data_IF_210691335227
#
_entry.id   IF_210691335227
#
_cell.length_a   1.000
_cell.length_b   1.000
_cell.length_c   1.000
_cell.angle_alpha   90.00
_cell.angle_beta   90.00
_cell.angle_gamma   90.00
#
_symmetry.space_group_name_H-M   'P 1'
#
loop_
_entity.id
_entity.type
_entity.pdbx_description
1 polymer ?
#
# COMPACT_ATOMS: atom_id res chain seq x y z
N UNK A 1 36.56 0.87 14.76
CA UNK A 1 35.51 0.31 13.70
C UNK A 1 35.79 0.18 12.35
N UNK A 2 36.32 -0.41 11.95
CA UNK A 2 37.11 -1.16 10.25
C UNK A 2 35.55 -0.38 9.62
N UNK A 3 36.16 0.21 8.35
CA UNK A 3 35.28 1.20 7.35
C UNK A 3 34.29 -0.09 6.60
N UNK A 4 34.85 -0.88 6.83
CA UNK A 4 33.38 -2.15 6.41
C UNK A 4 32.40 -2.15 7.39
N UNK A 5 32.41 -2.24 8.35
CA UNK A 5 31.69 -2.24 9.88
C UNK A 5 30.52 -0.81 9.77
N UNK A 6 30.75 0.42 8.51
CA UNK A 6 30.51 1.00 8.79
C UNK A 6 29.70 1.07 7.67
N UNK A 7 29.37 0.07 6.74
CA UNK A 7 28.55 0.38 5.27
C UNK A 7 27.43 -0.53 5.44
N UNK A 8 26.19 -0.16 4.96
CA UNK A 8 24.91 -0.35 4.52
C UNK A 8 24.59 -0.71 3.26
N UNK A 9 24.41 -2.14 2.81
CA UNK A 9 23.47 -1.85 1.48
C UNK A 9 22.05 -2.50 1.84
N UNK A 10 21.01 -1.45 1.16
CA UNK A 10 20.10 -1.73 1.15
C UNK A 10 19.63 -1.47 -0.32
N UNK A 11 18.57 -2.99 -0.10
CA UNK A 11 17.80 -3.65 -1.33
C UNK A 11 16.27 -3.23 -1.82
N UNK A 12 16.27 -2.69 -2.43
CA UNK A 12 14.97 -1.68 -2.79
C UNK A 12 15.00 -0.52 -2.49
N UNK A 13 14.34 0.53 -3.35
CA UNK A 13 14.71 2.05 -2.97
C UNK A 13 12.96 2.92 -2.65
N UNK A 14 11.68 1.86 -2.48
CA UNK A 14 10.65 1.65 -1.71
C UNK A 14 11.26 2.52 -0.30
N UNK A 15 9.84 3.17 0.82
CA UNK A 15 9.34 3.92 1.39
C UNK A 15 10.42 3.40 2.94
N UNK A 16 10.48 1.90 3.05
CA UNK A 16 11.38 1.37 4.31
C UNK A 16 12.84 1.19 4.20
N UNK A 17 13.15 1.30 2.73
CA UNK A 17 14.52 0.98 2.36
C UNK A 17 14.86 2.47 2.43
N UNK A 18 14.31 3.65 1.46
CA UNK A 18 14.23 4.95 1.57
C UNK A 18 14.62 5.48 3.19
N UNK A 19 13.80 5.03 4.02
CA UNK A 19 13.50 5.69 5.74
C UNK A 19 15.04 5.26 6.03
N UNK A 20 15.42 4.12 5.44
CA UNK A 20 16.55 2.92 6.56
C UNK A 20 18.03 3.69 6.05
N UNK A 21 17.67 3.85 4.81
CA UNK A 21 19.26 4.52 4.21
C UNK A 21 19.07 6.18 4.69
N UNK A 22 18.60 6.74 4.70
CA UNK A 22 18.62 7.99 5.03
C UNK A 22 19.10 8.44 6.33
N UNK A 23 18.46 7.28 7.15
CA UNK A 23 18.65 7.49 9.39
C UNK A 23 20.22 7.24 8.81
N UNK A 24 20.36 5.83 8.39
CA UNK A 24 21.99 5.48 8.57
C UNK A 24 23.06 6.54 7.70
N UNK A 25 22.79 7.07 6.80
CA UNK A 25 23.59 8.28 6.73
C UNK A 25 23.29 9.51 7.24
N UNK A 26 22.47 10.02 7.40
CA UNK A 26 22.07 11.33 8.70
C UNK A 26 22.79 11.16 9.97
N UNK A 27 22.28 9.82 10.60
CA UNK A 27 22.18 10.18 12.02
C UNK A 27 23.86 9.46 12.45
N UNK A 28 23.89 7.98 11.88
CA UNK A 28 25.34 7.42 11.92
C UNK A 28 26.64 7.70 10.65
N UNK A 29 26.66 8.51 9.75
CA UNK A 29 27.03 9.23 9.10
C UNK A 29 27.69 7.79 7.94
N UNK A 30 27.17 7.11 8.06
CA UNK A 30 27.54 5.47 7.79
C UNK A 30 27.41 5.88 6.18
N UNK A 31 28.26 4.44 5.01
CA UNK A 31 28.17 4.89 3.56
C UNK A 31 26.70 3.45 3.64
N UNK A 32 25.81 4.01 3.03
CA UNK A 32 24.82 3.49 1.77
C UNK A 32 24.94 3.10 0.83
N UNK A 33 24.66 2.12 -0.33
CA UNK A 33 24.53 1.34 -1.21
C UNK A 33 23.24 0.95 -1.15
N UNK A 34 22.07 1.43 -1.93
CA UNK A 34 20.78 1.79 -2.27
C UNK A 34 20.79 1.26 -4.06
N UNK A 35 20.49 -0.76 -3.49
CA UNK A 35 19.97 -0.89 -4.84
C UNK A 35 18.31 -1.03 -5.13
N UNK A 36 18.14 -0.87 -6.47
CA UNK A 36 16.86 -0.54 -7.13
C UNK A 36 16.91 -1.12 -8.08
N UNK A 37 15.72 -2.05 -8.49
CA UNK A 37 15.76 -2.89 -9.58
C UNK A 37 15.19 -2.09 -10.79
N UNK A 38 14.46 -0.99 -10.37
CA UNK A 38 13.11 -0.13 -11.87
C UNK A 38 14.71 0.95 -11.74
N UNK A 39 14.23 1.69 -12.73
CA UNK A 39 14.75 2.68 -13.40
C UNK A 39 14.44 4.29 -12.63
N UNK A 40 13.59 3.94 -11.37
CA UNK A 40 13.07 5.31 -10.40
C UNK A 40 12.86 4.62 -8.95
N UNK A 41 13.40 5.66 -8.13
CA UNK A 41 13.08 5.41 -6.53
C UNK A 41 11.72 5.10 -6.08
N UNK A 42 11.40 5.02 -5.11
CA UNK A 42 10.14 4.96 -4.48
C UNK A 42 9.36 3.46 -4.42
N UNK A 43 9.55 2.54 -5.11
CA UNK A 43 8.77 1.79 -4.91
C UNK A 43 7.46 1.74 -6.18
N UNK A 44 6.59 1.44 -5.51
CA UNK A 44 5.04 1.34 -5.83
C UNK A 44 4.49 2.95 -5.52
N UNK A 45 5.10 3.28 -4.49
CA UNK A 45 4.59 4.64 -4.00
C UNK A 45 5.07 5.88 -5.33
N UNK A 46 6.52 5.38 -6.37
CA UNK A 46 6.61 6.24 -7.09
C UNK A 46 5.01 7.22 -7.91
N UNK A 47 5.81 8.15 -7.90
CA UNK A 47 5.00 9.30 -9.18
C UNK A 47 6.03 10.39 -9.63
N UNK A 48 5.15 11.00 -11.13
CA UNK A 48 5.86 11.56 -11.57
C UNK A 48 4.98 12.59 -12.73
N UNK A 49 5.04 13.51 -13.04
CA UNK A 49 4.26 14.53 -14.32
C UNK A 49 4.15 13.30 -15.44
N UNK A 50 2.94 12.92 -16.31
CA UNK A 50 2.56 12.70 -17.15
C UNK A 50 2.90 13.47 -18.40
N UNK A 51 3.84 13.13 -19.50
CA UNK A 51 4.59 14.06 -20.04
C UNK A 51 3.72 14.68 -21.42
N UNK A 52 2.36 14.11 -21.84
CA UNK A 52 1.36 14.61 -22.26
C UNK A 52 0.30 15.50 -21.68
N UNK A 53 0.42 15.62 -20.31
CA UNK A 53 -0.38 16.44 -19.51
C UNK A 53 -0.03 17.00 -18.83
N UNK A 54 1.08 16.86 -18.43
CA UNK A 54 1.53 17.57 -16.94
C UNK A 54 0.94 17.13 -15.44
N UNK A 55 -0.05 16.17 -15.55
CA UNK A 55 -0.46 15.68 -14.43
C UNK A 55 0.26 14.74 -14.00
N UNK A 56 0.57 14.68 -12.27
CA UNK A 56 0.99 14.23 -11.47
C UNK A 56 0.22 12.61 -11.48
N UNK A 57 0.89 11.93 -11.82
CA UNK A 57 0.55 10.53 -11.92
C UNK A 57 0.98 9.39 -11.30
N UNK A 58 -0.14 8.75 -10.28
CA UNK A 58 0.83 7.22 -9.28
C UNK A 58 0.90 6.54 -10.30
N UNK A 59 1.95 5.93 -11.26
CA UNK A 59 2.04 5.02 -11.62
C UNK A 59 1.93 3.17 -11.15
N UNK A 60 2.17 2.81 -10.12
CA UNK A 60 1.42 1.88 -9.41
C UNK A 60 -0.21 1.84 -8.58
N UNK A 61 -0.83 2.78 -8.65
CA UNK A 61 -1.82 2.96 -8.18
C UNK A 61 -1.95 4.09 -7.26
N UNK A 62 -3.14 4.59 -6.75
CA UNK A 62 -3.40 5.57 -5.88
C UNK A 62 -2.48 5.66 -4.33
N UNK A 63 -1.97 6.74 -4.34
CA UNK A 63 -0.88 6.36 -2.96
C UNK A 63 -1.10 7.84 -2.11
N UNK A 64 -2.26 8.11 -1.38
CA UNK A 64 -2.62 8.88 -0.12
C UNK A 64 -1.68 9.03 1.38
N UNK A 65 -0.72 9.48 1.51
CA UNK A 65 -0.46 9.36 3.10
C UNK A 65 -1.38 9.68 3.54
N UNK A 66 -1.14 9.21 4.48
CA UNK A 66 -2.54 9.31 5.76
C UNK A 66 -1.86 8.81 7.25
N UNK A 67 -1.81 9.73 8.89
CA UNK A 67 -1.92 9.01 9.50
C UNK A 67 -2.07 10.19 10.94
N UNK A 68 -2.81 9.24 11.58
CA UNK A 68 -2.84 9.87 12.98
C UNK A 68 -1.33 10.18 13.73
N UNK A 69 -0.37 9.41 13.74
CA UNK A 69 0.85 8.99 14.24
C UNK A 69 1.69 10.48 13.59
N UNK A 70 1.63 11.58 14.89
CA UNK A 70 2.96 12.84 14.66
C UNK A 70 4.50 12.38 14.35
N UNK A 71 5.01 11.22 14.54
CA UNK A 71 6.23 10.99 14.43
C UNK A 71 6.18 10.94 12.68
N UNK A 72 5.86 10.18 12.15
CA UNK A 72 6.04 10.08 10.83
C UNK A 72 5.66 10.70 10.17
N UNK A 73 4.66 11.95 10.58
CA UNK A 73 3.82 13.14 9.70
C UNK A 73 5.05 14.04 9.46
N UNK A 74 5.79 14.33 11.13
CA UNK A 74 6.68 15.28 11.05
C UNK A 74 7.76 14.56 10.16
N UNK A 75 8.37 13.57 10.50
CA UNK A 75 9.42 12.69 9.35
C UNK A 75 9.38 12.98 8.04
N UNK A 76 8.10 12.93 7.68
CA UNK A 76 8.00 12.98 6.01
C UNK A 76 8.08 14.60 5.44
N UNK A 77 7.47 15.13 6.74
CA UNK A 77 7.24 16.26 6.08
C UNK A 77 8.98 17.39 6.47
N UNK A 78 10.17 16.72 6.68
CA UNK A 78 11.33 16.90 6.64
C UNK A 78 11.30 17.25 4.84
N UNK A 79 11.14 16.11 4.23
CA UNK A 79 11.34 15.89 2.36
C UNK A 79 10.52 16.35 1.42
N UNK A 80 8.98 16.67 1.80
CA UNK A 80 8.16 17.20 1.39
C UNK A 80 6.81 18.12 2.24
N UNK A 81 6.40 19.23 1.67
CA UNK A 81 4.74 19.31 1.84
C UNK A 81 3.74 18.98 1.83
N UNK A 82 3.17 18.66 2.38
CA UNK A 82 2.02 17.84 1.89
C UNK A 82 0.32 18.84 1.58
N UNK A 83 -0.13 19.07 0.44
CA UNK A 83 -1.47 19.65 0.31
C UNK A 83 -2.59 18.57 0.96
N UNK A 84 -3.73 19.09 0.92
CA UNK A 84 -4.68 19.57 1.88
C UNK A 84 -5.73 18.15 1.32
N UNK A 85 -5.00 17.70 0.24
CA UNK A 85 -6.26 16.82 -0.56
C UNK A 85 -6.57 15.92 0.68
N UNK A 86 -7.76 15.23 0.42
CA UNK A 86 -8.96 14.73 1.48
C UNK A 86 -9.41 13.78 0.36
N UNK A 87 -9.28 12.39 1.06
CA UNK A 87 -9.37 11.40 0.10
C UNK A 87 -11.01 10.95 0.54
N UNK A 88 -11.41 10.94 -1.25
CA UNK A 88 -13.05 10.09 -1.04
C UNK A 88 -12.77 9.27 -1.93
N UNK A 89 -13.46 8.62 -1.80
CA UNK A 89 -13.78 6.74 -2.79
C UNK A 89 -15.22 6.98 -2.88
N UNK A 90 -15.65 6.36 -4.34
CA UNK A 90 -17.04 6.47 -4.67
C UNK A 90 -16.93 5.27 -5.30
N UNK A 91 -18.43 4.66 -5.97
CA UNK A 91 -18.30 3.29 -6.19
C UNK A 91 -19.81 3.25 -6.99
N UNK A 92 -19.62 2.79 -8.31
CA UNK A 92 -20.43 2.49 -9.48
C UNK A 92 -21.28 0.95 -9.00
N UNK A 93 -22.60 0.82 -9.00
CA UNK A 93 -23.32 -0.67 -9.01
C UNK A 93 -24.65 0.00 -9.72
N UNK A 94 -24.75 -0.80 -10.60
CA UNK A 94 -25.70 -1.08 -11.40
C UNK A 94 -26.54 0.57 -12.03
N UNK A 95 -25.81 1.17 -12.91
CA UNK A 95 -25.44 2.40 -13.25
C UNK A 95 -25.80 3.56 -12.23
N UNK A 96 -25.89 3.01 -10.92
CA UNK A 96 -25.83 4.41 -9.85
C UNK A 96 -24.76 4.63 -9.62
N UNK A 97 -23.88 5.65 -8.64
CA UNK A 97 -22.89 6.00 -7.76
C UNK A 97 -23.28 6.23 -6.41
N UNK A 98 -22.31 5.62 -5.38
CA UNK A 98 -22.82 5.86 -4.11
C UNK A 98 -21.09 6.40 -3.51
N UNK A 99 -21.13 6.99 -2.48
CA UNK A 99 -19.81 7.23 -1.49
C UNK A 99 -19.96 5.99 -0.62
N UNK A 100 -18.14 6.11 -0.66
CA UNK A 100 -17.73 4.84 0.04
C UNK A 100 -16.38 5.97 1.23
N UNK A 101 -16.54 5.02 2.60
CA UNK A 101 -17.03 4.31 2.91
C UNK A 101 -18.42 4.46 3.02
N UNK A 102 -19.13 2.74 3.52
CA UNK A 102 -20.37 2.73 3.73
C UNK A 102 -21.21 3.78 5.02
N UNK A 103 -21.94 4.74 4.91
CA UNK A 103 -22.43 5.68 5.28
C UNK A 103 -23.88 6.00 5.25
N UNK A 104 -23.94 6.61 6.18
CA UNK A 104 -25.79 7.19 6.08
C UNK A 104 -25.81 7.11 4.49
N UNK A 105 -25.22 8.05 3.63
CA UNK A 105 -25.55 8.84 2.39
C UNK A 105 -26.04 6.95 1.28
N UNK A 106 -24.62 6.39 1.52
CA UNK A 106 -24.70 5.23 0.74
C UNK A 106 -25.65 4.03 0.93
N UNK A 107 -26.19 3.87 2.54
CA UNK A 107 -27.73 3.24 3.08
C UNK A 107 -28.64 3.62 2.48
N UNK A 108 -29.25 5.16 1.86
CA UNK A 108 -30.36 5.88 1.97
C UNK A 108 -30.36 5.75 0.74
N UNK A 109 -29.39 5.83 -0.36
CA UNK A 109 -29.27 5.88 -1.82
C UNK A 109 -29.80 4.68 -2.29
N UNK A 110 -28.86 3.20 -1.49
CA UNK A 110 -29.28 1.83 -1.62
C UNK A 110 -30.72 1.56 -2.10
N UNK A 111 -31.24 1.84 -0.53
CA UNK A 111 -32.26 1.35 -0.11
C UNK A 111 -33.36 2.62 -0.42
N UNK A 112 -33.19 3.47 -1.64
CA UNK A 112 -34.28 4.50 -1.54
C UNK A 112 -34.76 5.34 -0.85
N UNK A 113 -34.42 5.43 0.76
CA UNK A 113 -35.01 5.69 1.82
C UNK A 113 -34.32 6.76 2.46
N UNK A 114 -34.73 7.55 3.66
CA UNK A 114 -34.22 8.79 4.17
C UNK A 114 -34.25 8.14 5.60
N UNK A 115 -33.37 7.64 6.01
CA UNK A 115 -33.08 6.75 7.80
C UNK A 115 -32.25 8.09 8.33
N UNK A 116 -32.73 8.36 9.28
CA UNK A 116 -31.70 8.69 10.45
C UNK A 116 -30.99 7.79 10.81
N UNK A 117 -29.76 8.39 11.60
CA UNK A 117 -28.64 7.57 11.88
C UNK A 117 -29.11 6.32 12.90
N UNK A 118 -30.57 5.90 13.74
CA UNK A 118 -31.06 5.44 14.20
C UNK A 118 -31.69 4.47 13.87
N UNK A 119 -32.48 4.95 12.94
CA UNK A 119 -32.85 3.74 12.11
C UNK A 119 -32.12 2.86 10.87
N UNK A 120 -31.29 3.69 10.40
CA UNK A 120 -29.94 2.78 9.70
C UNK A 120 -29.02 2.01 10.88
N UNK A 121 -28.91 2.41 11.52
CA UNK A 121 -28.45 1.56 12.39
C UNK A 121 -29.72 0.11 13.09
N UNK A 122 -30.57 0.24 13.35
CA UNK A 122 -31.17 -0.89 13.41
C UNK A 122 -31.47 -1.92 12.77
N UNK A 123 -31.43 -0.85 11.45
CA UNK A 123 -31.82 -1.93 9.98
C UNK A 123 -30.47 -2.69 9.67
N UNK A 124 -29.38 -1.85 10.16
CA UNK A 124 -27.90 -2.66 10.03
C UNK A 124 -27.72 -4.23 10.91
N UNK A 125 -28.31 -3.62 12.31
CA UNK A 125 -28.21 -4.65 12.72
C UNK A 125 -29.47 -5.71 12.78
N UNK A 126 -30.46 -5.42 12.41
CA UNK A 126 -31.08 -6.15 12.18
C UNK A 126 -30.86 -7.61 10.94
N UNK A 127 -30.25 -6.82 9.59
CA UNK A 127 -29.51 -7.34 8.20
C UNK A 127 -28.69 -8.67 8.92
N UNK A 128 -27.67 -8.01 9.51
CA UNK A 128 -26.74 -9.11 10.69
C UNK A 128 -27.28 -10.04 11.32
N UNK A 129 -28.33 -9.68 12.37
CA UNK A 129 -28.87 -10.84 13.11
C UNK A 129 -29.70 -11.96 12.55
N UNK A 130 -29.81 -11.33 10.95
CA UNK A 130 -30.43 -12.39 10.02
C UNK A 130 -29.97 -13.82 9.69
N UNK A 131 -28.53 -13.39 9.49
CA UNK A 131 -27.34 -14.09 9.03
C UNK A 131 -26.60 -14.84 10.11
N UNK A 132 -27.32 -14.95 11.59
CA UNK A 132 -26.85 -15.24 12.03
C UNK A 132 -25.56 -16.34 12.96
N UNK A 133 -24.44 -15.36 12.39
CA UNK A 133 -23.08 -15.55 12.12
C UNK A 133 -22.20 -15.28 13.40
N UNK A 134 -22.09 -16.05 14.16
CA UNK A 134 -21.71 -15.94 15.62
C UNK A 134 -19.88 -15.96 15.59
N UNK A 135 -19.43 -16.99 14.91
CA UNK A 135 -17.37 -16.96 14.75
C UNK A 135 -17.51 -16.85 12.94
N UNK A 136 -17.06 -16.04 12.18
CA UNK A 136 -16.77 -15.94 11.01
C UNK A 136 -15.60 -16.94 10.45
N UNK A 137 -15.58 -17.71 9.57
CA UNK A 137 -14.51 -18.71 8.91
C UNK A 137 -13.75 -18.23 7.52
N UNK A 138 -14.47 -17.30 7.15
CA UNK A 138 -14.01 -16.59 5.62
C UNK A 138 -14.78 -14.88 5.46
N UNK A 139 -14.41 -14.51 4.66
CA UNK A 139 -14.42 -13.09 3.98
C UNK A 139 -15.56 -13.00 3.91
N UNK A 140 -16.47 -13.81 3.07
CA UNK A 140 -18.13 -13.50 3.29
C UNK A 140 -19.01 -13.21 4.37
N UNK A 141 -18.65 -14.49 5.45
CA UNK A 141 -18.88 -14.47 6.80
C UNK A 141 -18.90 -13.71 7.66
N UNK A 142 -17.49 -13.17 7.62
CA UNK A 142 -17.10 -12.07 7.96
C UNK A 142 -17.32 -10.52 7.60
N UNK A 143 -18.21 -10.34 6.56
CA UNK A 143 -18.47 -9.40 5.78
C UNK A 143 -20.16 -9.30 6.44
N UNK A 144 -20.98 -10.20 6.16
CA UNK A 144 -22.19 -10.21 6.42
C UNK A 144 -22.10 -10.67 7.95
N UNK A 145 -21.57 -10.74 9.33
CA UNK A 145 -21.39 -10.51 10.40
C UNK A 145 -21.08 -8.59 10.53
N UNK A 146 -20.57 -8.20 9.61
CA UNK A 146 -20.68 -6.79 9.94
C UNK A 146 -21.23 -5.82 9.13
N UNK A 147 -22.18 -6.40 8.05
CA UNK A 147 -22.86 -5.01 7.45
C UNK A 147 -24.22 -6.18 7.36
N UNK A 148 -24.16 -7.16 7.04
CA UNK A 148 -25.28 -7.78 7.02
C UNK A 148 -25.51 -8.13 5.14
N UNK A 149 -26.41 -8.96 4.71
CA UNK A 149 -25.91 -9.44 3.04
C UNK A 149 -26.39 -8.50 2.12
N UNK A 150 -27.25 -7.22 2.33
CA UNK A 150 -27.76 -6.17 1.29
C UNK A 150 -26.32 -5.54 0.92
N UNK A 151 -25.76 -4.69 1.80
CA UNK A 151 -24.41 -4.17 1.71
C UNK A 151 -23.59 -4.87 1.34
N UNK A 152 -23.06 -6.41 1.37
CA UNK A 152 -22.20 -7.49 1.28
C UNK A 152 -22.62 -7.10 -0.53
N UNK A 153 -23.57 -7.93 -0.62
CA UNK A 153 -23.98 -8.56 -2.53
C UNK A 153 -23.94 -6.77 -3.23
N UNK A 154 -24.03 -5.68 -2.64
CA UNK A 154 -24.13 -4.46 -3.97
C UNK A 154 -22.78 -4.20 -3.46
N UNK A 155 -22.04 -4.37 -2.81
CA UNK A 155 -20.61 -3.63 -2.37
C UNK A 155 -19.42 -4.21 -2.25
N UNK A 156 -19.57 -5.52 -1.99
CA UNK A 156 -18.18 -6.05 -1.34
C UNK A 156 -18.02 -7.42 -2.16
N UNK A 157 -18.93 -8.40 -2.41
CA UNK A 157 -19.05 -9.89 -3.05
C UNK A 157 -18.31 -9.39 -4.59
N UNK A 158 -18.97 -9.28 -5.38
CA UNK A 158 -18.42 -8.70 -6.76
C UNK A 158 -17.19 -8.22 -6.77
N UNK A 159 -17.06 -7.40 -6.26
CA UNK A 159 -16.01 -6.18 -6.07
C UNK A 159 -14.74 -7.27 -5.95
N UNK A 160 -14.61 -7.61 -4.39
CA UNK A 160 -14.00 -8.53 -3.48
C UNK A 160 -12.91 -9.39 -4.89
N UNK A 161 -14.35 -10.59 -4.98
CA UNK A 161 -13.50 -11.73 -5.87
C UNK A 161 -12.89 -11.16 -7.38
N UNK A 162 -13.42 -10.26 -7.89
CA UNK A 162 -12.93 -9.40 -8.91
C UNK A 162 -11.19 -8.94 -8.57
N UNK A 163 -11.13 -8.52 -7.75
CA UNK A 163 -10.19 -8.13 -6.90
C UNK A 163 -8.93 -8.83 -6.05
N UNK A 164 -9.65 -10.13 -6.00
CA UNK A 164 -8.89 -11.44 -5.55
C UNK A 164 -8.81 -12.77 -6.29
N UNK A 165 -9.67 -12.73 -7.61
CA UNK A 165 -9.82 -13.11 -8.71
C UNK A 165 -10.22 -14.93 -7.68
N UNK A 166 -11.15 -15.22 -6.82
CA UNK A 166 -10.90 -15.85 -5.75
C UNK A 166 -12.76 -15.49 -5.32
N UNK A 167 -13.22 -16.70 -4.72
CA UNK A 167 -14.88 -16.73 -4.35
C UNK A 167 -14.67 -16.24 -2.70
N UNK A 168 -15.21 -15.23 -2.55
CA UNK A 168 -15.26 -15.04 -0.89
C UNK A 168 -15.18 -15.67 -0.46
N UNK A 169 -15.95 -16.31 -0.15
CA UNK A 169 -16.02 -18.19 0.62
C UNK A 169 -14.70 -18.83 0.99
N UNK A 170 -13.69 -18.52 0.09
CA UNK A 170 -12.03 -19.15 -0.15
C UNK A 170 -10.97 -17.85 0.98
N UNK A 171 -11.35 -16.90 0.75
CA UNK A 171 -10.41 -15.42 1.19
C UNK A 171 -11.10 -15.70 2.64
N UNK A 172 -9.54 -15.65 3.32
CA UNK A 172 -9.18 -15.58 4.74
C UNK A 172 -10.37 -14.13 5.36
N UNK A 173 -10.68 -14.66 6.55
CA UNK A 173 -11.89 -13.54 6.85
C UNK A 173 -10.79 -12.27 7.50
N UNK A 174 -9.51 -12.18 7.81
CA UNK A 174 -9.52 -10.99 8.29
C UNK A 174 -8.73 -9.64 7.08
N UNK A 175 -9.31 -10.17 5.93
CA UNK A 175 -9.15 -9.31 4.70
C UNK A 175 -10.09 -7.93 4.93
N UNK A 176 -11.05 -8.67 5.68
CA UNK A 176 -11.78 -7.46 5.59
C UNK A 176 -12.28 -7.32 6.83
N UNK A 177 -11.70 -7.23 7.90
CA UNK A 177 -11.62 -7.07 9.15
C UNK A 177 -11.64 -5.01 9.76
N UNK A 178 -11.72 -4.70 8.33
CA UNK A 178 -12.00 -3.10 9.22
C UNK A 178 -13.09 -2.38 7.75
N UNK A 179 -14.40 -2.74 7.65
CA UNK A 179 -15.59 -2.43 6.70
C UNK A 179 -15.60 -0.72 7.39
N UNK A 180 -15.28 0.21 7.61
CA UNK A 180 -15.86 1.11 8.13
C UNK A 180 -16.97 1.91 8.20
N UNK A 181 -17.95 1.63 8.92
CA UNK A 181 -19.36 1.74 8.47
C UNK A 181 -19.68 3.33 9.45
N UNK A 182 -19.74 4.33 8.96
CA UNK A 182 -20.16 5.40 9.65
C UNK A 182 -21.23 6.06 9.45
N UNK A 183 -22.26 5.48 10.13
CA UNK A 183 -23.91 6.31 10.28
C UNK A 183 -23.86 8.16 10.27
N UNK A 184 -22.75 8.90 9.49
CA UNK A 184 -22.97 9.78 9.78
C UNK A 184 -22.73 10.28 7.91
N UNK A 185 -23.09 11.81 7.09
CA UNK A 185 -22.98 11.91 5.94
C UNK A 185 -21.20 12.58 5.29
N UNK A 186 -20.61 12.11 6.29
CA UNK A 186 -18.99 12.17 6.02
C UNK A 186 -18.28 11.31 5.05
N UNK A 187 -17.81 11.55 3.86
CA UNK A 187 -18.02 10.94 3.04
C UNK A 187 -16.00 10.56 2.76
N UNK A 188 -15.73 11.48 4.05
CA UNK A 188 -13.81 11.26 3.75
C UNK A 188 -13.74 9.83 4.45
N UNK A 189 -12.51 9.11 3.49
CA UNK A 189 -11.93 7.92 3.09
C UNK A 189 -11.42 7.21 4.73
N UNK A 190 -10.66 8.17 5.16
CA UNK A 190 -9.72 8.29 5.96
C UNK A 190 -10.35 8.73 7.16
N UNK A 191 -10.16 8.54 8.79
CA UNK A 191 -10.14 9.21 10.08
C UNK A 191 -9.14 9.19 10.53
N UNK A 192 -7.82 9.78 9.48
CA UNK A 192 -7.15 10.11 10.16
C UNK A 192 -6.42 11.66 10.26
N UNK A 193 -5.85 11.90 11.54
CA UNK A 193 -5.48 13.45 11.86
C UNK A 193 -5.03 14.15 10.53
N UNK A 194 -3.71 13.67 9.60
CA UNK A 194 -3.43 14.26 8.55
C UNK A 194 -3.62 13.11 7.37
N UNK A 195 -3.64 13.91 6.28
CA UNK A 195 -3.59 13.18 5.24
C UNK A 195 -3.17 14.44 3.62
N UNK A 196 -2.94 13.90 2.77
CA UNK A 196 -2.25 14.36 1.76
C UNK A 196 -1.78 13.75 0.61
N UNK A 197 -1.34 14.43 -0.56
CA UNK A 197 -0.48 14.24 -1.32
C UNK A 197 0.99 14.86 -1.40
N UNK A 198 2.21 14.99 -1.36
CA UNK A 198 3.53 15.32 -1.31
C UNK A 198 3.40 16.61 -2.51
N UNK A 199 3.71 17.92 -2.51
CA UNK A 199 3.25 18.98 -3.39
C UNK A 199 3.95 18.62 -4.84
N UNK A 200 4.85 17.92 -4.92
CA UNK A 200 5.83 18.05 -5.56
C UNK A 200 5.82 16.77 -6.16
N UNK A 201 4.83 15.75 -5.93
CA UNK A 201 4.43 14.36 -6.17
C UNK A 201 5.69 13.46 -5.45
N UNK A 202 5.54 12.38 -5.24
CA UNK A 202 6.40 11.26 -4.66
C UNK A 202 7.67 11.10 -5.16
N UNK A 203 8.09 11.02 -6.73
CA UNK A 203 9.58 10.96 -6.78
C UNK A 203 10.31 12.17 -6.34
N UNK A 204 9.81 13.71 -6.37
CA UNK A 204 10.43 14.35 -5.69
C UNK A 204 10.71 14.18 -4.31
N UNK A 205 9.79 13.71 -3.14
CA UNK A 205 10.22 13.02 -1.78
C UNK A 205 11.23 12.31 -1.84
N UNK A 206 10.78 11.53 -2.51
CA UNK A 206 12.18 10.00 -2.22
C UNK A 206 13.59 10.49 -2.75
N UNK A 207 13.68 11.50 -3.60
CA UNK A 207 15.09 12.08 -3.95
C UNK A 207 15.29 12.75 -3.40
N UNK A 208 14.42 13.62 -2.37
CA UNK A 208 15.32 14.37 -1.44
C UNK A 208 15.78 13.72 -0.49
N UNK A 209 14.67 12.19 0.03
CA UNK A 209 15.45 11.37 0.72
C UNK A 209 16.76 10.85 0.80
N UNK A 210 16.93 10.86 -0.16
CA UNK A 210 18.43 9.62 -0.46
C UNK A 210 19.35 10.85 -0.99
N UNK A 211 18.86 12.28 -1.09
CA UNK A 211 20.24 13.05 -1.23
C UNK A 211 21.54 13.75 -0.29
N UNK A 212 21.68 12.44 0.40
CA UNK A 212 22.68 12.50 1.09
C UNK A 212 23.78 11.83 0.69
N UNK A 213 25.67 12.50 0.64
CA UNK A 213 26.47 12.78 0.08
C UNK A 213 27.16 11.15 0.25
N UNK A 214 26.71 10.98 1.52
CA UNK A 214 26.93 9.08 1.60
C UNK A 214 25.88 7.95 1.12
N UNK A 215 25.12 8.62 0.70
CA UNK A 215 24.18 8.13 0.15
C UNK A 215 24.15 7.58 -1.54
N UNK A 216 24.73 6.03 -2.14
CA UNK A 216 24.74 6.03 -3.53
C UNK A 216 23.58 4.79 -3.78
N UNK A 217 22.88 5.33 -4.91
CA UNK A 217 21.62 4.95 -5.95
C UNK A 217 21.81 4.34 -6.36
N UNK A 218 21.78 2.64 -7.27
CA UNK A 218 22.30 2.37 -8.00
C UNK A 218 20.77 1.57 -8.63
N UNK A 219 20.41 2.60 -10.14
CA UNK A 219 19.19 2.11 -10.47
C UNK A 219 19.18 1.15 -11.38
N UNK A 220 18.04 0.02 -12.15
CA UNK A 220 18.60 -0.49 -13.04
C UNK A 220 19.22 -1.80 -12.31
N UNK A 221 19.30 -2.09 -10.84
CA UNK A 221 20.37 -3.03 -10.03
C UNK A 221 19.57 -3.56 -9.39
N UNK A 222 19.11 -5.17 -10.34
CA UNK A 222 18.82 -6.15 -9.33
C UNK A 222 19.76 -7.02 -8.41
N UNK A 223 19.41 -7.41 -7.44
CA UNK A 223 20.15 -7.65 -5.96
C UNK A 223 20.53 -8.92 -6.75
N UNK A 224 19.89 -9.89 -6.90
CA UNK A 224 20.32 -11.33 -7.48
C UNK A 224 21.28 -11.14 -8.60
N UNK A 225 21.46 -10.46 -9.41
CA UNK A 225 22.10 -10.03 -10.35
C UNK A 225 23.50 -10.36 -10.11
N UNK A 226 23.60 -9.19 -8.76
CA UNK A 226 24.99 -8.30 -8.12
C UNK A 226 25.45 -9.01 -6.73
N UNK A 227 24.52 -9.86 -6.45
CA UNK A 227 24.71 -10.02 -4.79
C UNK A 227 26.12 -10.51 -4.20
N UNK A 228 26.71 -11.38 -5.43
CA UNK A 228 28.33 -11.75 -4.96
C UNK A 228 29.67 -10.94 -5.44
N UNK A 229 29.17 -9.26 -5.78
CA UNK A 229 29.56 -8.67 -5.90
C UNK A 229 29.61 -7.34 -5.45
N UNK A 230 28.98 -7.21 -4.80
CA UNK A 230 28.74 -6.32 -3.74
C UNK A 230 29.82 -5.49 -2.86
N UNK A 231 29.79 -4.89 -2.41
CA UNK A 231 30.95 -3.84 -1.74
C UNK A 231 31.08 -5.01 -0.51
N UNK A 232 32.15 -4.90 0.21
CA UNK A 232 32.09 -5.50 1.76
C UNK A 232 31.25 -4.24 2.42
N UNK A 233 30.36 -5.15 3.57
CA UNK A 233 29.15 -4.21 4.13
C UNK A 233 29.13 -4.63 5.69
N UNK A 234 28.47 -3.74 6.95
CA UNK A 234 28.69 -4.67 7.98
C UNK A 234 27.20 -5.01 8.41
N UNK A 235 26.21 -4.40 7.69
CA UNK A 235 24.82 -5.07 7.48
C UNK A 235 23.81 -5.17 5.91
N UNK A 236 22.92 -5.73 5.81
CA UNK A 236 22.24 -5.58 4.62
C UNK A 236 20.40 -5.25 5.76
N UNK A 237 19.95 -4.32 4.54
CA UNK A 237 18.54 -4.41 4.68
C UNK A 237 17.51 -4.55 3.62
N UNK A 238 17.00 -5.81 3.81
CA UNK A 238 16.13 -6.30 2.36
C UNK A 238 15.04 -6.11 2.31
N UNK A 239 14.46 -5.30 1.41
CA UNK A 239 13.38 -4.87 1.23
C UNK A 239 12.34 -6.19 0.07
N UNK A 240 12.99 -6.69 -0.75
CA UNK A 240 12.40 -7.93 -1.34
C UNK A 240 11.79 -8.88 -0.47
N UNK A 241 11.22 -9.90 -2.10
CA UNK A 241 10.50 -11.08 -1.58
C UNK A 241 11.44 -11.79 -0.85
N UNK A 242 10.92 -12.18 0.40
CA UNK A 242 11.67 -13.05 1.49
C UNK A 242 12.03 -14.46 1.14
N UNK A 243 10.64 -15.13 0.37
CA UNK A 243 10.90 -15.85 -0.30
C UNK A 243 11.92 -15.88 -1.39
N UNK A 244 12.24 -15.23 -2.23
CA UNK A 244 13.42 -15.48 -3.36
C UNK A 244 14.45 -15.48 -2.31
N UNK A 245 14.63 -14.48 -1.59
CA UNK A 245 15.88 -14.52 -0.34
C UNK A 245 16.54 -15.33 -0.70
N UNK A 246 15.33 -17.02 0.01
CA UNK A 246 16.35 -18.34 0.21
C UNK A 246 16.09 -18.87 -1.00
N UNK A 247 15.52 -18.34 -2.52
CA UNK A 247 15.97 -19.41 -3.72
C UNK A 247 14.58 -20.25 -3.56
N UNK A 248 13.74 -19.71 -2.89
CA UNK A 248 11.95 -20.47 -2.98
C UNK A 248 12.00 -21.95 -2.16
N UNK A 249 12.56 -22.14 -1.34
CA UNK A 249 13.39 -23.47 -0.98
C UNK A 249 12.31 -24.11 -0.09
N UNK A 250 11.22 -23.27 0.36
CA UNK A 250 9.80 -23.87 1.03
C UNK A 250 9.03 -23.50 0.40
N UNK A 251 8.86 -23.23 -1.07
CA UNK A 251 8.01 -22.63 -2.26
C UNK A 251 7.37 -21.18 -1.67
N UNK A 252 6.66 -21.20 -3.14
CA UNK A 252 6.46 -19.43 -3.31
C UNK A 252 5.32 -19.05 -2.02
N UNK A 253 5.29 -17.48 -1.91
CA UNK A 253 4.21 -17.16 -1.48
C UNK A 253 3.33 -16.38 -2.01
N UNK A 254 2.11 -16.66 -2.08
CA UNK A 254 0.90 -16.28 -2.55
C UNK A 254 0.82 -14.87 -2.60
N UNK A 255 0.37 -14.08 -4.06
CA UNK A 255 0.19 -12.78 -4.11
C UNK A 255 -0.28 -12.29 -5.02
N UNK A 256 -1.24 -11.24 -5.09
CA UNK A 256 -2.12 -10.37 -5.83
C UNK A 256 -1.11 -9.36 -6.96
N UNK A 257 -1.76 -9.23 -7.94
CA UNK A 257 -0.48 -7.59 -8.31
C UNK A 257 -1.87 -6.93 -9.04
N UNK A 258 -1.66 -5.92 -9.52
CA UNK A 258 -2.55 -4.75 -10.37
C UNK A 258 -2.04 -4.47 -11.60
N UNK A 259 -2.61 -4.45 -12.92
CA UNK A 259 -1.90 -3.47 -13.91
C UNK A 259 -2.89 -2.71 -14.46
N UNK A 260 -2.08 -1.55 -14.81
CA UNK A 260 -2.71 -0.19 -15.47
C UNK A 260 -3.20 0.08 -16.81
N UNK A 261 -4.00 0.07 -17.21
CA UNK A 261 -4.06 0.66 -18.89
C UNK A 261 -4.44 2.31 -18.52
N UNK A 262 -3.78 2.68 -19.08
CA UNK A 262 -3.33 4.19 -19.08
C UNK A 262 -3.93 5.00 -20.31
N UNK A 263 -5.23 5.73 -20.13
CA UNK A 263 -5.71 6.68 -21.18
C UNK A 263 -5.58 8.61 -21.22
N UNK A 264 -5.06 8.88 -21.80
CA UNK A 264 -5.05 10.29 -22.15
C UNK A 264 -6.34 10.85 -22.65
N UNK A 265 -7.13 11.73 -22.21
CA UNK A 265 -8.54 12.12 -23.01
C UNK A 265 -8.33 13.70 -23.06
N UNK A 266 -8.93 14.27 -23.89
CA UNK A 266 -8.98 15.74 -24.61
C UNK A 266 -10.45 16.35 -23.89
N UNK A 267 -10.70 16.43 -22.98
CA UNK A 267 -11.47 16.40 -22.01
C UNK A 267 -10.88 16.90 -20.45
N UNK A 268 -11.66 18.08 -19.98
CA UNK A 268 -11.21 18.54 -18.80
C UNK A 268 -11.44 17.58 -17.46
N UNK A 269 -12.31 16.68 -17.51
CA UNK A 269 -12.94 15.63 -16.30
C UNK A 269 -13.61 14.70 -16.82
N UNK A 270 -13.48 13.41 -16.47
CA UNK A 270 -13.95 12.17 -16.91
C UNK A 270 -14.57 11.52 -15.69
N UNK A 271 -14.61 11.37 -14.69
CA UNK A 271 -15.31 10.86 -13.57
C UNK A 271 -15.91 11.60 -11.83
N UNK A 272 -15.17 13.06 -12.02
CA UNK A 272 -15.32 14.05 -10.64
C UNK A 272 -14.96 13.84 -9.32
N UNK A 273 -14.00 12.62 -9.67
CA UNK A 273 -13.51 12.39 -8.58
C UNK A 273 -11.82 11.61 -8.58
N UNK A 274 -11.44 11.53 -7.47
CA UNK A 274 -9.83 10.58 -7.69
C UNK A 274 -9.92 9.22 -8.34
N UNK A 275 -10.80 8.36 -7.41
CA UNK A 275 -10.92 6.94 -7.20
C UNK A 275 -12.68 6.84 -7.50
N UNK A 276 -13.02 5.59 -8.64
CA UNK A 276 -14.60 5.65 -8.79
C UNK A 276 -13.90 3.87 -8.77
N UNK A 277 -14.34 3.39 -7.62
CA UNK A 277 -15.03 1.69 -7.51
C UNK A 277 -15.75 1.00 -8.29
N UNK A 278 -15.44 -0.30 -9.37
CA UNK A 278 -16.40 -1.10 -10.28
C UNK A 278 -17.01 -1.72 -9.42
N UNK A 279 -17.96 -1.93 -8.58
CA UNK A 279 -18.46 -2.91 -8.03
C UNK A 279 -19.35 -4.19 -8.62
N UNK A 280 -19.83 -4.06 -10.35
CA UNK A 280 -20.61 -4.69 -10.77
C UNK A 280 -19.64 -5.54 -11.25
N UNK A 281 -19.53 -6.88 -11.59
CA UNK A 281 -18.75 -8.55 -12.03
C UNK A 281 -18.71 -8.24 -13.36
N UNK A 282 -19.60 -7.76 -14.50
CA UNK A 282 -19.43 -7.79 -15.45
C UNK A 282 -18.60 -6.66 -16.19
N UNK A 283 -17.83 -5.50 -14.92
CA UNK A 283 -16.96 -4.93 -15.28
C UNK A 283 -15.67 -5.63 -15.29
N UNK A 284 -14.40 -5.36 -16.21
CA UNK A 284 -13.42 -6.21 -15.91
C UNK A 284 -12.65 -5.83 -15.20
N UNK A 285 -12.51 -4.15 -14.79
CA UNK A 285 -11.81 -3.94 -13.82
C UNK A 285 -11.96 -3.23 -12.76
N UNK A 286 -11.24 -2.90 -11.90
CA UNK A 286 -11.64 -2.98 -9.96
C UNK A 286 -11.88 -1.30 -10.31
N UNK A 287 -11.12 -0.59 -10.35
CA UNK A 287 -11.01 0.98 -10.48
C UNK A 287 -10.95 1.44 -11.12
N UNK A 288 -11.47 2.54 -11.17
CA UNK A 288 -10.91 4.17 -12.11
C UNK A 288 -10.19 5.09 -11.38
N UNK A 289 -9.18 5.75 -12.00
CA UNK A 289 -8.48 6.71 -11.19
C UNK A 289 -8.48 7.83 -12.34
N UNK A 290 -8.12 9.02 -11.47
CA UNK A 290 -8.17 9.91 -12.60
C UNK A 290 -7.43 11.10 -11.39
N UNK A 291 -5.74 11.46 -11.71
CA UNK A 291 -5.02 11.60 -10.35
C UNK A 291 -4.82 13.19 -10.72
N UNK A 292 -5.77 13.78 -11.54
CA UNK A 292 -5.61 15.71 -11.19
C UNK A 292 -6.09 15.55 -10.31
N UNK A 293 -7.34 15.10 -9.94
CA UNK A 293 -8.08 15.46 -8.45
C UNK A 293 -7.18 15.38 -7.19
N UNK A 294 -6.30 14.75 -7.19
CA UNK A 294 -5.49 14.74 -6.50
C UNK A 294 -4.82 16.05 -5.98
N UNK A 295 -4.46 17.03 -7.14
CA UNK A 295 -4.28 18.51 -6.90
C UNK A 295 -5.06 19.69 -7.67
N UNK A 296 -6.28 19.83 -6.55
CA UNK A 296 -7.32 20.19 -6.63
C UNK A 296 -7.04 21.59 -7.44
N UNK A 297 -5.83 22.54 -6.59
CA UNK A 297 -5.57 23.72 -6.65
C UNK A 297 -5.16 23.99 -8.14
N UNK A 298 -4.77 22.67 -9.14
CA UNK A 298 -4.06 22.94 -10.28
C UNK A 298 -5.54 22.82 -11.67
N UNK A 299 -5.19 23.15 -12.03
CA UNK A 299 -6.06 23.35 -13.79
C UNK A 299 -5.64 22.76 -14.56
N UNK A 300 -6.30 21.89 -15.74
CA UNK A 300 -5.77 20.72 -17.30
C UNK A 300 -6.76 21.03 -17.79
N UNK A 301 -6.45 20.74 -19.25
CA UNK A 301 -7.72 20.73 -20.03
C UNK A 301 -7.75 19.66 -20.95
N UNK A 302 -6.79 18.41 -20.47
CA UNK A 302 -6.68 17.01 -20.89
C UNK A 302 -6.53 16.52 -19.14
N UNK A 303 -7.00 15.41 -19.04
CA UNK A 303 -7.16 14.60 -18.21
C UNK A 303 -6.52 13.16 -18.57
N UNK A 304 -6.29 12.27 -17.53
CA UNK A 304 -5.51 10.77 -17.58
C UNK A 304 -6.34 9.96 -16.93
N UNK A 305 -6.83 8.85 -17.41
CA UNK A 305 -7.42 7.99 -16.62
C UNK A 305 -6.78 6.34 -16.54
N UNK A 306 -6.97 5.88 -15.59
CA UNK A 306 -5.81 4.32 -15.33
C UNK A 306 -6.89 3.53 -14.94
N UNK A 307 -7.37 2.52 -15.70
CA UNK A 307 -8.40 1.52 -15.28
C UNK A 307 -7.24 0.27 -14.65
N UNK A 308 -7.85 -0.35 -13.23
CA UNK A 308 -6.84 -1.05 -12.66
C UNK A 308 -7.48 -2.15 -12.74
N UNK A 309 -6.75 -3.20 -13.10
CA UNK A 309 -7.09 -4.73 -13.62
C UNK A 309 -5.66 -5.41 -12.30
N UNK A 310 -7.05 -6.17 -11.54
CA UNK A 310 -6.13 -7.55 -10.54
C UNK A 310 -5.79 -8.85 -11.37
N UNK A 311 -4.84 -9.17 -10.89
CA UNK A 311 -4.93 -10.49 -11.67
C UNK A 311 -3.42 -11.18 -10.69
N UNK A 312 -3.34 -12.61 -10.89
CA UNK A 312 -2.34 -12.97 -10.32
C UNK A 312 -0.72 -13.33 -11.16
N UNK A 313 0.22 -13.16 -10.41
CA UNK A 313 1.55 -12.48 -11.08
C UNK A 313 2.23 -13.65 -11.17
N UNK A 314 2.96 -13.50 -12.58
CA UNK A 314 3.88 -14.33 -12.83
C UNK A 314 4.90 -14.37 -11.90
N UNK A 315 6.04 -15.09 -12.09
CA UNK A 315 7.78 -15.00 -11.41
C UNK A 315 8.37 -13.59 -11.65
N UNK A 316 8.50 -12.46 -12.96
CA UNK A 316 8.92 -11.65 -12.84
C UNK A 316 7.78 -10.52 -12.67
N UNK A 317 6.42 -10.73 -12.34
CA UNK A 317 5.80 -9.31 -12.25
C UNK A 317 6.25 -8.82 -11.05
N UNK A 318 5.44 -7.73 -10.43
CA UNK A 318 5.40 -6.60 -9.37
C UNK A 318 4.70 -7.17 -8.75
N UNK A 319 5.06 -7.69 -7.53
CA UNK A 319 4.02 -8.01 -6.17
C UNK A 319 3.36 -6.91 -5.06
N UNK A 320 1.91 -6.65 -5.13
CA UNK A 320 1.23 -5.81 -4.31
C UNK A 320 0.83 -6.70 -3.12
N UNK A 321 -0.20 -7.66 -3.18
CA UNK A 321 -0.88 -7.71 -1.96
C UNK A 321 -0.86 -8.99 -1.59
N UNK A 322 -0.08 -9.21 -0.64
CA UNK A 322 -0.32 -10.74 -0.14
C UNK A 322 -1.32 -11.53 0.05
N UNK A 323 -1.22 -12.79 -0.22
CA UNK A 323 -2.78 -13.13 -0.21
C UNK A 323 -2.94 -14.09 1.30
N UNK A 324 -1.95 -14.10 1.67
CA UNK A 324 -1.54 -14.96 3.23
C UNK A 324 -2.85 -15.82 3.80
N UNK A 325 -2.68 -16.92 2.93
CA UNK A 325 -3.58 -18.22 3.02
C UNK A 325 -2.94 -18.74 4.46
N UNK A 326 -3.66 -19.35 4.59
CA UNK A 326 -3.22 -20.66 6.06
C UNK A 326 -2.19 -21.71 5.51
N UNK A 327 -2.19 -21.84 4.06
CA UNK A 327 -0.52 -22.37 3.73
C UNK A 327 0.55 -21.63 3.08
N UNK A 328 0.10 -20.39 2.76
CA UNK A 328 1.27 -19.25 2.73
C UNK A 328 1.77 -19.04 3.84
N UNK A 329 1.01 -18.67 4.93
CA UNK A 329 1.51 -18.31 6.28
C UNK A 329 1.73 -19.88 7.08
N UNK A 330 2.09 -20.77 6.55
CA UNK A 330 2.75 -22.12 6.92
C UNK A 330 4.13 -21.92 6.32
N UNK A 331 4.38 -21.71 5.22
CA UNK A 331 5.21 -21.20 4.37
C UNK A 331 6.14 -20.12 5.36
N UNK A 332 5.65 -19.28 4.98
CA UNK A 332 5.99 -17.92 5.66
C UNK A 332 7.09 -17.91 7.11
N UNK A 333 6.54 -18.69 7.91
CA UNK A 333 6.66 -19.07 9.15
C UNK A 333 8.40 -19.63 9.27
N UNK A 334 8.23 -20.77 8.00
CA UNK A 334 9.61 -21.39 7.44
C UNK A 334 10.75 -20.19 7.54
N UNK A 335 10.02 -19.51 6.35
CA UNK A 335 11.24 -18.16 6.16
C UNK A 335 11.67 -16.83 7.22
N UNK A 336 10.42 -16.63 7.89
CA UNK A 336 10.67 -16.20 9.14
C UNK A 336 11.95 -16.33 10.63
N UNK A 337 11.99 -18.28 10.65
CA UNK A 337 12.65 -18.91 11.26
C UNK A 337 13.62 -18.92 10.68
N UNK A 338 14.30 -18.38 9.48
CA UNK A 338 15.50 -18.80 8.95
C UNK A 338 16.04 -17.44 8.30
N UNK A 339 15.30 -16.53 8.55
CA UNK A 339 15.21 -15.34 8.46
C UNK A 339 16.38 -14.51 9.74
N UNK A 340 15.35 -14.85 10.86
CA UNK A 340 16.30 -15.19 12.23
C UNK A 340 17.78 -15.53 12.69
N UNK A 341 17.92 -16.25 11.24
CA UNK A 341 19.70 -17.14 11.33
C UNK A 341 20.53 -16.47 10.72
N UNK A 342 20.07 -15.60 9.81
CA UNK A 342 20.63 -15.08 8.78
C UNK A 342 21.51 -13.85 9.30
N UNK A 343 23.00 -13.78 10.00
CA UNK A 343 23.61 -13.05 10.28
C UNK A 343 23.90 -11.12 9.66
N UNK A 344 23.76 -10.48 10.17
CA UNK A 344 23.63 -9.10 9.49
C UNK A 344 22.81 -8.65 8.51
N UNK A 345 21.53 -9.37 8.20
CA UNK A 345 20.45 -9.14 7.47
C UNK A 345 19.34 -8.75 8.39
N UNK A 346 18.68 -7.27 7.81
CA UNK A 346 17.39 -7.00 8.50
C UNK A 346 16.11 -7.31 7.49
N UNK A 347 15.48 -7.93 7.55
CA UNK A 347 14.15 -8.10 6.74
C UNK A 347 13.26 -6.86 7.04
N UNK A 348 12.57 -5.81 5.85
CA UNK A 348 11.57 -5.10 5.75
C UNK A 348 11.00 -5.02 5.28
N UNK A 349 9.59 -4.08 4.89
CA UNK A 349 9.01 -3.60 4.19
C UNK A 349 8.10 -4.34 3.90
N UNK A 350 6.97 -4.23 2.94
CA UNK A 350 5.47 -5.26 2.75
C UNK A 350 6.10 -6.80 2.32
N UNK A 351 7.39 -6.64 1.01
CA UNK A 351 7.60 -8.07 0.55
C UNK A 351 8.70 -9.13 1.28
N UNK A 352 9.57 -7.92 2.26
CA UNK A 352 10.56 -8.88 3.33
C UNK A 352 10.02 -9.41 4.22
N UNK A 353 8.57 -9.05 5.25
CA UNK A 353 7.77 -9.20 6.07
C UNK A 353 6.19 -9.59 5.50
N UNK A 354 6.24 -10.83 3.95
CA UNK A 354 5.21 -10.68 3.86
C UNK A 354 3.47 -10.34 4.22
N UNK A 355 3.79 -9.01 4.60
CA UNK A 355 2.25 -8.19 5.26
C UNK A 355 1.97 -7.25 4.67
N UNK A 356 0.66 -6.93 4.23
CA UNK A 356 0.24 -5.67 4.37
C UNK A 356 0.82 -4.82 5.03
N UNK A 357 1.28 -3.81 4.67
CA UNK A 357 2.11 -2.21 5.06
C UNK A 357 1.24 -1.15 4.18
N UNK A 358 0.63 0.00 4.59
CA UNK A 358 0.39 0.82 3.87
C UNK A 358 1.70 1.97 4.29
N UNK A 359 1.66 3.14 3.90
CA UNK A 359 3.10 4.02 3.82
C UNK A 359 3.52 4.42 5.38
N UNK A 360 2.20 4.72 6.07
CA UNK A 360 2.64 4.95 7.65
C UNK A 360 3.16 4.19 8.27
N UNK A 361 2.32 2.64 7.94
CA UNK A 361 3.25 1.34 8.90
C UNK A 361 4.46 1.41 8.05
N UNK A 362 4.59 1.50 7.10
CA UNK A 362 6.43 1.31 6.21
C UNK A 362 7.04 1.98 7.17
N UNK A 363 6.71 3.54 7.00
CA UNK A 363 7.57 4.37 7.69
C UNK A 363 8.06 4.09 9.39
N UNK A 364 7.06 3.94 9.87
CA UNK A 364 6.29 3.88 11.57
C UNK A 364 7.49 2.45 11.68
N UNK A 365 7.26 1.23 11.19
CA UNK A 365 8.53 0.03 11.23
C UNK A 365 9.52 0.40 10.94
N UNK A 366 10.26 0.90 9.73
CA UNK A 366 11.08 1.43 9.50
C UNK A 366 12.16 2.16 10.52
N UNK A 367 11.46 3.08 11.03
CA UNK A 367 12.04 3.79 11.99
C UNK A 367 12.55 3.50 13.48
N UNK A 368 11.16 2.21 13.57
CA UNK A 368 11.29 1.51 15.17
C UNK A 368 13.15 0.64 14.59
N UNK A 369 12.82 -0.07 13.21
CA UNK A 369 13.79 -1.13 13.58
C UNK A 369 15.10 -0.49 13.04
N UNK A 370 15.39 0.99 12.33
CA UNK A 370 16.28 1.65 12.99
C UNK A 370 17.17 2.02 14.28
N UNK A 371 15.70 2.23 15.26
CA UNK A 371 16.32 2.61 16.40
C UNK A 371 16.66 1.50 16.71
N UNK A 372 16.15 0.40 17.07
CA UNK A 372 16.60 -1.10 17.54
C UNK A 372 17.85 -1.32 17.12
N UNK A 373 18.55 -1.46 15.72
CA UNK A 373 19.51 -1.13 15.23
C UNK A 373 20.67 -0.83 15.08
N UNK A 374 20.55 0.25 15.42
CA UNK A 374 21.10 1.70 15.96
C UNK A 374 21.76 1.38 17.69
N UNK A 375 20.97 0.96 18.35
CA UNK A 375 21.11 0.47 19.84
C UNK A 375 21.94 -0.33 20.08
N UNK A 376 21.74 -1.18 19.03
CA UNK A 376 22.53 -2.53 19.21
C UNK A 376 23.91 -2.51 18.86
N UNK A 377 23.94 -1.42 17.57
CA UNK A 377 25.16 -1.21 17.08
C UNK A 377 26.39 -0.04 18.14
N UNK A 378 25.53 0.38 18.74
CA UNK A 378 26.16 1.33 19.59
C UNK A 378 26.66 0.62 21.16
N UNK A 379 25.65 -0.22 21.30
CA UNK A 379 26.01 -1.28 22.52
C UNK A 379 27.41 -2.28 21.78
N UNK A 380 27.31 -2.10 21.02
CA UNK A 380 28.88 -3.36 20.48
C UNK A 380 28.39 -4.71 20.39
N UNK A 381 27.10 -4.92 20.20
CA UNK A 381 26.39 -6.08 20.06
C UNK A 381 25.80 -6.35 18.51
N UNK A 382 27.04 -6.40 17.78
CA UNK A 382 27.26 -6.88 16.07
C UNK A 382 26.96 -8.12 16.31
N UNK A 383 25.60 -8.51 16.09
CA UNK A 383 24.76 -9.80 15.59
C UNK A 383 23.72 -9.97 16.27
N UNK A 384 22.52 -9.24 15.66
CA UNK A 384 21.61 -9.49 16.11
C UNK A 384 20.34 -9.14 14.66
#
# INVERSE_FOLDING_TARGET
MDSRQKTVVVVGAGFYGSVMAERFANELGWKVLVLEKRDHVGGNCWSAPDPDTGIEVHTYGPHIFHTSHELGWKYLNQFASFNNYRHTVWATRKGKVYPLPFGLAAINLLLGRRLSPAEARAWMQAEVAREGIAEPRNLEEKALSLIGRTLYEAFVKEYTEKHWGMKATELPAYIITRLPVRLTYDVGYYNDRWQGIPTEGYGALFNKMLAHPNIEVRLNSDYFSLRNSLPAHGLMVYTGPIDRFFDYKHGRLGWRSVRFEKQVLDIEDYQGTSVMNECDGDVPFTRTHEFKHFTPERTFKKTVVFREYSYLPGPDDDMYYPVRTTADLAIHAKYIDEARRVPHVAFGGRLGVYAYLDMENTVSTALDKYEELKNSIVAGRTGA
#
